data_IF_476040286785
#
_entry.id   IF_476040286785
#
_cell.length_a   1.000
_cell.length_b   1.000
_cell.length_c   1.000
_cell.angle_alpha   90.00
_cell.angle_beta   90.00
_cell.angle_gamma   90.00
#
_symmetry.space_group_name_H-M   'P 1'
#
loop_
_entity.id
_entity.type
_entity.pdbx_description
1 polymer ?
#
# COMPACT_ATOMS: atom_id res chain seq x y z
N UNK A 1 4.11 -12.94 -16.94
CA UNK A 1 3.83 -11.32 -17.17
C UNK A 1 3.86 -11.03 -15.57
N UNK A 2 4.45 -10.10 -15.17
CA UNK A 2 4.47 -8.90 -14.18
C UNK A 2 2.64 -8.28 -13.84
N UNK A 3 2.64 -8.48 -12.60
CA UNK A 3 1.15 -7.89 -12.47
C UNK A 3 1.41 -6.12 -12.27
N UNK A 4 0.98 -5.75 -13.15
CA UNK A 4 0.73 -4.00 -13.04
C UNK A 4 -0.13 -3.38 -11.76
N UNK A 5 -1.02 -4.03 -11.68
CA UNK A 5 -1.74 -3.68 -10.38
C UNK A 5 -2.02 -4.68 -9.57
N UNK A 6 -1.86 -4.38 -7.99
CA UNK A 6 -2.54 -4.94 -7.00
C UNK A 6 -3.77 -4.56 -6.68
N UNK A 7 -4.45 -5.63 -6.01
CA UNK A 7 -5.69 -5.19 -5.73
C UNK A 7 -5.19 -4.98 -3.88
N UNK A 8 -6.14 -4.25 -3.16
CA UNK A 8 -6.22 -4.44 -2.08
C UNK A 8 -5.57 -5.29 -0.77
N UNK A 9 -6.08 -6.28 -1.11
CA UNK A 9 -5.76 -7.66 -0.50
C UNK A 9 -4.26 -8.41 -0.76
N UNK A 10 -4.02 -7.68 -2.24
CA UNK A 10 -2.41 -8.14 -2.42
C UNK A 10 -1.50 -7.60 -1.50
N UNK A 11 -1.45 -5.95 -1.46
CA UNK A 11 -1.50 -4.95 -1.16
C UNK A 11 -0.57 -5.40 0.42
N UNK A 12 -1.84 -5.49 1.29
CA UNK A 12 -1.75 -5.33 2.24
C UNK A 12 -0.78 -6.61 2.62
N UNK A 13 -0.84 -7.57 2.22
CA UNK A 13 0.09 -8.91 2.22
C UNK A 13 1.54 -8.94 1.82
N UNK A 14 1.47 -8.09 0.94
CA UNK A 14 2.71 -7.54 0.66
C UNK A 14 3.74 -6.49 1.57
N UNK A 15 2.48 -5.14 1.98
CA UNK A 15 3.48 -4.76 3.33
C UNK A 15 2.79 -4.99 4.10
N UNK A 16 2.64 -6.54 4.89
CA UNK A 16 2.79 -6.88 6.16
C UNK A 16 1.46 -6.49 6.87
N UNK A 17 0.63 -5.22 6.68
CA UNK A 17 -0.44 -4.78 7.01
C UNK A 17 -2.15 -5.68 6.66
N UNK A 18 -3.09 -4.75 7.42
CA UNK A 18 -4.32 -5.29 7.40
C UNK A 18 -4.97 -4.18 6.00
N UNK A 19 -6.02 -4.58 5.45
CA UNK A 19 -6.80 -4.05 3.74
C UNK A 19 -6.97 -2.62 4.86
N UNK A 20 -7.53 -2.69 5.50
CA UNK A 20 -7.94 -1.53 6.41
C UNK A 20 -6.87 -0.40 6.67
N UNK A 21 -5.98 -0.61 6.81
CA UNK A 21 -4.79 -0.07 6.67
C UNK A 21 -4.66 0.84 5.29
N UNK A 22 -4.44 -0.16 4.36
CA UNK A 22 -4.13 0.37 2.78
C UNK A 22 -5.59 1.07 2.17
N UNK A 23 -6.46 0.87 3.47
CA UNK A 23 -7.55 2.02 2.72
C UNK A 23 -7.20 3.23 3.47
N UNK A 24 -7.18 3.26 4.65
CA UNK A 24 -6.35 4.47 5.34
C UNK A 24 -5.29 5.41 4.16
N UNK A 25 -4.63 4.45 4.11
CA UNK A 25 -3.24 5.54 3.13
C UNK A 25 -3.78 5.86 1.75
N UNK A 26 -4.85 5.06 1.57
CA UNK A 26 -5.21 5.61 0.28
C UNK A 26 -6.39 6.74 0.30
N UNK A 27 -7.02 6.70 1.79
CA UNK A 27 -7.99 8.37 1.82
C UNK A 27 -7.47 9.33 2.29
N UNK A 28 -5.80 8.94 3.03
CA UNK A 28 -4.93 10.26 3.00
C UNK A 28 -3.91 10.42 2.10
N UNK A 29 -4.16 10.02 0.55
CA UNK A 29 -3.67 10.25 0.00
C UNK A 29 -1.52 9.70 -0.33
N UNK A 30 -1.90 8.20 0.23
CA UNK A 30 -0.43 8.15 0.59
C UNK A 30 -0.23 7.14 -0.56
N UNK A 31 -1.47 5.83 -0.93
CA UNK A 31 -1.71 5.34 -2.12
C UNK A 31 -2.76 5.34 -2.48
N UNK A 32 -2.35 5.92 -4.68
CA UNK A 32 -3.13 6.44 -5.71
C UNK A 32 -4.27 5.11 -5.64
N UNK A 33 -5.84 4.80 -5.34
CA UNK A 33 -5.96 4.10 -6.11
C UNK A 33 -7.24 4.08 -7.85
N UNK A 34 -6.47 3.19 -8.42
CA UNK A 34 -7.07 3.56 -9.44
C UNK A 34 -8.55 2.28 -9.54
N UNK A 35 -9.28 2.45 -10.22
CA UNK A 35 -10.63 1.72 -10.37
C UNK A 35 -10.67 0.93 -11.62
N UNK A 36 -10.93 0.10 -11.60
CA UNK A 36 -11.48 -1.16 -12.54
C UNK A 36 -12.48 -1.07 -13.46
N UNK A 37 -12.55 -0.69 -14.40
CA UNK A 37 -13.56 0.29 -15.12
C UNK A 37 -14.39 -1.09 -15.48
N UNK A 38 -14.57 -2.06 -15.15
CA UNK A 38 -15.60 -3.72 -15.49
C UNK A 38 -15.99 -3.50 -14.02
N UNK A 39 -15.38 -3.60 -13.38
CA UNK A 39 -15.88 -4.28 -11.72
C UNK A 39 -15.94 -2.95 -10.75
N UNK A 40 -15.21 -1.82 -11.08
CA UNK A 40 -15.00 -0.89 -9.74
C UNK A 40 -14.48 -1.39 -8.75
N UNK A 41 -13.57 -2.28 -9.06
CA UNK A 41 -12.67 -2.32 -7.63
C UNK A 41 -11.47 -1.77 -7.62
N UNK A 42 -10.34 -1.51 -6.27
CA UNK A 42 -9.59 -0.85 -6.32
C UNK A 42 -8.55 -1.59 -6.93
N UNK A 43 -7.63 -0.62 -7.34
CA UNK A 43 -6.56 -1.51 -7.86
C UNK A 43 -5.72 -0.38 -7.80
N UNK A 44 -3.86 -0.61 -7.25
CA UNK A 44 -2.67 0.28 -6.99
C UNK A 44 -1.80 -0.49 -7.65
N UNK A 45 -1.38 0.36 -8.51
CA UNK A 45 0.05 0.40 -9.36
C UNK A 45 1.21 -0.40 -8.17
N UNK A 46 1.52 -1.53 -8.93
CA UNK A 46 2.97 -2.13 -8.37
C UNK A 46 3.93 -0.93 -7.90
N UNK A 47 4.36 -0.26 -8.37
CA UNK A 47 5.04 0.78 -9.04
C UNK A 47 5.01 1.89 -7.20
N UNK A 48 3.94 1.97 -7.32
CA UNK A 48 3.34 2.99 -5.92
C UNK A 48 3.78 2.36 -4.86
N UNK A 49 3.18 1.13 -4.83
CA UNK A 49 3.49 -0.08 -3.81
C UNK A 49 5.10 -0.27 -3.28
N UNK A 50 5.60 -0.32 -4.15
CA UNK A 50 7.22 -0.69 -3.96
C UNK A 50 7.65 0.73 -3.36
N UNK A 51 7.33 1.25 -3.84
CA UNK A 51 7.72 3.37 -2.97
C UNK A 51 7.68 3.01 -2.11
N UNK A 52 6.17 2.93 -1.32
CA UNK A 52 6.10 2.87 -0.41
C UNK A 52 6.48 1.66 0.53
N UNK A 53 6.87 0.74 0.00
CA UNK A 53 7.64 -0.54 0.86
C UNK A 53 8.83 0.02 1.31
N UNK A 54 9.73 0.89 0.38
CA UNK A 54 11.01 1.38 0.39
C UNK A 54 10.76 2.60 1.52
N UNK A 55 9.91 3.46 1.67
CA UNK A 55 9.61 4.06 2.82
C UNK A 55 9.29 3.30 3.67
N UNK A 56 8.83 1.93 4.25
CA UNK A 56 8.64 1.95 5.36
C UNK A 56 9.54 1.18 6.13
N UNK A 57 10.32 0.70 4.76
CA UNK A 57 11.74 -0.29 5.50
C UNK A 57 12.67 0.96 6.07
N UNK A 58 12.60 1.51 5.05
CA UNK A 58 13.67 2.44 5.59
C UNK A 58 13.16 3.24 6.93
N UNK A 59 11.89 3.78 6.86
CA UNK A 59 11.59 4.44 8.43
C UNK A 59 11.91 3.08 9.49
N UNK A 60 11.64 2.10 9.51
CA UNK A 60 11.97 0.76 10.19
C UNK A 60 13.44 1.06 10.82
N UNK A 61 14.29 0.94 10.03
CA UNK A 61 15.77 1.22 10.06
C UNK A 61 15.90 2.11 11.17
N UNK A 62 15.62 3.82 10.75
CA UNK A 62 15.81 4.25 11.68
C UNK A 62 15.08 5.38 12.81
N UNK A 63 13.77 4.05 12.92
CA UNK A 63 12.74 4.72 14.32
C UNK A 63 12.62 3.60 15.19
N UNK A 64 13.58 2.65 15.02
CA UNK A 64 12.83 1.11 15.41
C UNK A 64 12.35 1.48 17.02
N UNK A 65 12.37 2.85 17.65
CA UNK A 65 11.52 3.04 18.73
C UNK A 65 10.35 3.29 18.83
N UNK A 66 10.02 3.58 17.31
CA UNK A 66 8.94 4.19 17.15
C UNK A 66 7.81 3.58 16.53
N UNK A 67 6.34 4.03 17.49
CA UNK A 67 5.93 3.12 17.31
C UNK A 67 4.91 3.84 16.12
N UNK A 68 5.25 3.01 14.81
CA UNK A 68 5.02 3.98 13.74
C UNK A 68 3.46 3.41 13.49
N UNK A 69 2.82 5.03 13.35
CA UNK A 69 1.17 4.84 13.42
C UNK A 69 1.19 5.05 11.85
N UNK A 70 1.31 4.32 10.59
CA UNK A 70 1.21 4.55 9.51
C UNK A 70 0.08 4.87 8.90
N UNK A 71 -0.95 4.93 9.77
CA UNK A 71 -1.94 5.05 9.13
C UNK A 71 -2.46 6.13 9.69
#
# INVERSE_FOLDING_TARGET
MPKKFLTVREVARLLGVTPLTVRNWDSRGKLVAYRNPVNNYRLYKVEDVEVLLRQIEGSKQKARKLKIDIY
#
